data_IF_963078144195
#
_entry.id   IF_963078144195
#
_cell.length_a   1.000
_cell.length_b   1.000
_cell.length_c   1.000
_cell.angle_alpha   90.00
_cell.angle_beta   90.00
_cell.angle_gamma   90.00
#
_symmetry.space_group_name_H-M   'P 1'
#
loop_
_entity.id
_entity.type
_entity.pdbx_description
1 polymer ?
#
# COMPACT_ATOMS: atom_id res chain seq x y z
N UNK A 1 -0.66 4.16 6.29
CA UNK A 1 -2.20 4.31 6.52
C UNK A 1 -1.72 6.00 7.17
N UNK A 2 -0.97 6.03 8.21
CA UNK A 2 -0.81 7.84 8.64
C UNK A 2 -1.32 8.56 7.92
N UNK A 3 -0.62 8.57 6.96
CA UNK A 3 -0.47 9.80 6.08
C UNK A 3 -2.11 10.24 5.10
N UNK A 4 -3.03 8.45 4.99
CA UNK A 4 -4.06 8.80 4.33
C UNK A 4 -5.16 9.31 5.61
N UNK A 5 -4.98 9.01 6.55
CA UNK A 5 -5.41 9.73 8.02
C UNK A 5 -5.50 11.15 8.11
N UNK A 6 -4.38 12.02 7.58
CA UNK A 6 -4.23 13.24 7.72
C UNK A 6 -5.02 13.52 6.77
N UNK A 7 -4.51 12.83 5.21
CA UNK A 7 -5.27 13.49 4.03
C UNK A 7 -6.54 13.43 4.30
N UNK A 8 -7.53 12.43 4.88
CA UNK A 8 -8.50 12.29 5.18
C UNK A 8 -9.08 13.38 5.96
N UNK A 9 -9.10 13.50 7.24
CA UNK A 9 -9.16 14.65 8.03
C UNK A 9 -8.71 16.24 7.71
N UNK A 10 -8.42 16.41 6.49
CA UNK A 10 -8.09 17.39 6.08
C UNK A 10 -9.24 18.00 4.68
N UNK A 11 -9.56 16.46 3.87
CA UNK A 11 -10.45 16.34 3.01
C UNK A 11 -11.86 16.71 3.48
N UNK A 12 -11.86 16.25 4.42
CA UNK A 12 -13.09 16.25 5.33
C UNK A 12 -13.59 17.57 6.06
N UNK A 13 -12.40 18.42 6.16
CA UNK A 13 -12.75 19.65 6.95
C UNK A 13 -12.99 20.03 6.19
N UNK A 14 -12.91 20.39 4.47
CA UNK A 14 -12.91 20.60 3.39
C UNK A 14 -14.20 20.79 2.72
N UNK A 15 -14.93 19.17 2.89
CA UNK A 15 -16.29 19.50 2.18
C UNK A 15 -17.10 19.72 3.93
N UNK A 16 -16.78 20.32 5.43
CA UNK A 16 -17.57 20.30 5.96
C UNK A 16 -17.65 22.23 6.36
N UNK A 17 -18.12 22.77 5.13
CA UNK A 17 -18.72 24.19 4.57
C UNK A 17 -20.53 23.77 4.31
N UNK A 18 -20.84 25.22 4.40
CA UNK A 18 -22.28 25.10 4.25
C UNK A 18 -22.58 26.68 3.44
N UNK A 19 -23.39 26.75 2.51
CA UNK A 19 -23.89 27.96 2.15
C UNK A 19 -25.87 28.05 2.04
N UNK A 20 -26.12 29.38 2.47
CA UNK A 20 -27.83 29.78 2.05
C UNK A 20 -27.79 30.77 1.44
N UNK A 21 -26.36 31.44 0.56
CA UNK A 21 -26.40 32.77 0.28
C UNK A 21 -27.34 33.12 -1.11
N UNK A 22 -28.42 31.95 -1.09
CA UNK A 22 -29.24 32.43 -2.68
C UNK A 22 -28.77 31.88 -4.33
N UNK A 23 -29.28 31.92 -4.93
CA UNK A 23 -29.59 31.47 -5.96
C UNK A 23 -28.07 31.94 -6.51
N UNK A 24 -27.74 32.96 -6.33
CA UNK A 24 -26.27 33.72 -6.76
C UNK A 24 -25.10 33.86 -5.91
N UNK A 25 -25.36 33.42 -4.72
CA UNK A 25 -24.31 33.68 -3.74
C UNK A 25 -24.50 35.00 -2.95
N UNK A 26 -24.93 36.29 -3.37
CA UNK A 26 -25.18 37.76 -3.12
C UNK A 26 -26.55 37.80 -1.86
N UNK A 27 -26.89 36.99 -1.54
CA UNK A 27 -27.73 36.95 0.15
C UNK A 27 -28.93 37.77 -0.01
N UNK A 28 -29.04 38.69 -1.35
CA UNK A 28 -30.18 38.98 -2.11
C UNK A 28 -31.78 39.03 -1.24
N UNK A 29 -31.91 37.97 -0.27
CA UNK A 29 -33.15 37.99 0.46
C UNK A 29 -32.99 37.48 2.27
N UNK A 30 -31.82 36.99 2.33
CA UNK A 30 -31.02 36.53 3.61
C UNK A 30 -30.17 37.38 4.04
N UNK A 31 -30.03 37.75 5.17
CA UNK A 31 -28.77 38.12 6.11
C UNK A 31 -27.58 37.10 6.24
N UNK A 32 -26.53 37.32 6.22
CA UNK A 32 -25.29 36.76 6.57
C UNK A 32 -25.36 35.74 7.65
N UNK A 33 -26.07 36.62 8.61
CA UNK A 33 -25.89 36.19 9.90
C UNK A 33 -26.71 34.86 10.24
N UNK A 34 -27.76 34.68 9.39
CA UNK A 34 -28.54 33.47 9.15
C UNK A 34 -27.81 32.34 8.60
N UNK A 35 -26.74 32.70 7.35
CA UNK A 35 -26.05 31.58 7.00
C UNK A 35 -25.13 31.11 8.28
N UNK A 36 -23.96 31.82 8.99
CA UNK A 36 -23.60 31.69 9.89
C UNK A 36 -24.14 31.01 11.10
N UNK A 37 -25.08 31.34 11.70
CA UNK A 37 -26.11 30.78 12.87
C UNK A 37 -26.63 29.43 12.29
N UNK A 38 -26.91 29.06 11.25
CA UNK A 38 -27.08 27.81 10.78
C UNK A 38 -25.87 27.00 10.38
N UNK A 39 -24.93 27.43 9.62
CA UNK A 39 -23.49 26.70 9.70
C UNK A 39 -23.48 26.35 11.17
N UNK A 40 -23.23 26.87 12.24
CA UNK A 40 -23.02 26.91 13.67
C UNK A 40 -23.54 25.72 14.32
N UNK A 41 -24.70 25.70 13.98
CA UNK A 41 -25.92 24.76 14.30
C UNK A 41 -25.53 23.43 13.57
N UNK A 42 -24.90 23.26 12.80
CA UNK A 42 -25.06 22.02 12.24
C UNK A 42 -23.53 21.36 11.98
N UNK A 43 -22.94 22.26 12.73
CA UNK A 43 -20.99 22.05 13.22
C UNK A 43 -20.35 22.32 11.67
N UNK A 44 -20.85 23.12 10.69
CA UNK A 44 -20.52 23.19 9.57
C UNK A 44 -19.78 24.92 9.84
N UNK A 45 -18.70 25.34 8.64
CA UNK A 45 -18.27 26.65 8.54
C UNK A 45 -19.09 27.30 7.31
N UNK A 46 -19.23 28.98 7.46
CA UNK A 46 -19.78 29.53 6.18
C UNK A 46 -18.89 29.45 4.84
N UNK A 47 -19.22 29.03 3.56
CA UNK A 47 -18.30 29.24 2.67
C UNK A 47 -18.05 30.50 2.02
N UNK A 48 -16.78 31.33 2.48
CA UNK A 48 -16.20 32.18 2.13
C UNK A 48 -16.87 33.46 1.04
N UNK A 49 -17.08 32.25 -0.38
CA UNK A 49 -17.56 32.60 -1.22
C UNK A 49 -18.37 31.03 -2.14
N UNK A 50 -19.23 31.80 -2.43
CA UNK A 50 -20.17 30.80 -3.49
C UNK A 50 -21.32 31.20 -3.92
N UNK A 51 -21.34 30.22 -5.42
CA UNK A 51 -22.75 30.88 -5.99
C UNK A 51 -24.36 30.13 -5.67
N UNK A 52 -24.86 29.11 -6.48
CA UNK A 52 -25.84 28.45 -6.31
C UNK A 52 -25.93 27.25 -5.21
N UNK A 53 -24.48 26.54 -5.12
CA UNK A 53 -24.23 25.63 -4.69
C UNK A 53 -22.45 26.21 -4.44
N UNK A 54 -22.26 25.06 -3.12
CA UNK A 54 -20.64 25.01 -2.96
C UNK A 54 -19.69 24.59 -4.05
N UNK A 55 -18.77 25.28 -4.54
CA UNK A 55 -17.41 24.24 -5.35
C UNK A 55 -17.33 22.94 -5.05
N UNK A 56 -17.50 21.73 -6.09
CA UNK A 56 -17.10 20.53 -6.41
C UNK A 56 -15.94 19.80 -6.04
N UNK A 57 -14.80 21.28 -6.37
CA UNK A 57 -13.83 20.51 -6.35
C UNK A 57 -13.53 20.11 -4.69
N UNK A 58 -14.15 20.74 -3.63
CA UNK A 58 -14.24 20.16 -2.29
C UNK A 58 -14.40 18.76 -2.35
N UNK A 59 -15.30 18.17 -3.21
CA UNK A 59 -16.56 16.96 -2.78
C UNK A 59 -15.28 16.04 -4.09
N UNK A 60 -14.36 16.49 -4.97
CA UNK A 60 -13.72 15.71 -5.82
C UNK A 60 -12.55 15.66 -4.60
N UNK A 61 -11.98 16.15 -3.93
CA UNK A 61 -10.67 16.08 -2.71
C UNK A 61 -11.13 15.01 -1.91
N UNK A 62 -12.06 15.62 -1.29
CA UNK A 62 -12.90 13.98 -0.25
C UNK A 62 -12.96 12.53 -1.11
N UNK A 63 -13.43 12.55 -1.95
CA UNK A 63 -13.48 11.00 -2.72
C UNK A 63 -12.22 10.99 -3.91
N UNK A 64 -12.01 11.66 -4.05
CA UNK A 64 -9.96 11.42 -3.96
C UNK A 64 -9.26 11.13 -2.92
N UNK A 65 -9.31 11.65 -1.79
CA UNK A 65 -8.76 11.11 -0.30
C UNK A 65 -8.90 9.62 -0.41
N UNK A 66 -10.44 9.27 -0.57
CA UNK A 66 -11.06 7.87 -0.32
C UNK A 66 -10.34 6.88 -1.48
N UNK A 67 -9.74 7.60 -2.52
CA UNK A 67 -8.94 6.67 -3.88
C UNK A 67 -8.17 6.11 -3.19
N UNK A 68 -7.43 7.05 -2.83
CA UNK A 68 -5.71 7.38 -2.36
C UNK A 68 -5.56 5.88 -1.40
N UNK A 69 -6.95 6.07 -0.71
CA UNK A 69 -6.93 5.43 0.71
C UNK A 69 -6.58 3.50 0.21
N UNK A 70 -8.08 3.64 -0.96
CA UNK A 70 -8.73 2.57 -1.71
C UNK A 70 -7.40 2.07 -2.21
N UNK A 71 -6.55 2.43 -2.93
CA UNK A 71 -5.37 2.35 -4.02
C UNK A 71 -3.99 1.56 -2.90
N UNK A 72 -4.26 2.14 -1.84
CA UNK A 72 -2.99 1.72 -0.98
C UNK A 72 -3.55 -0.04 -0.06
N UNK A 73 -4.78 0.06 0.02
CA UNK A 73 -5.66 -1.33 0.33
C UNK A 73 -5.43 -1.83 -0.58
N UNK A 74 -5.82 -1.78 -1.55
CA UNK A 74 -5.38 -2.48 -2.56
C UNK A 74 -3.85 -3.05 -3.33
N UNK A 75 -2.88 -1.89 -3.05
CA UNK A 75 -1.42 -2.52 -2.75
C UNK A 75 -1.31 -4.02 -1.92
N UNK A 76 -1.92 -3.25 -0.49
CA UNK A 76 -1.61 -4.88 0.75
C UNK A 76 -2.48 -5.87 0.12
N UNK A 77 -3.66 -5.72 -0.61
CA UNK A 77 -4.24 -6.93 -1.07
C UNK A 77 -3.47 -7.84 -2.07
N UNK A 78 -2.92 -7.20 -3.07
CA UNK A 78 -1.98 -7.46 -4.19
C UNK A 78 -0.75 -8.42 -3.40
N UNK A 79 -0.37 -7.92 -2.76
CA UNK A 79 0.93 -8.68 -1.85
C UNK A 79 0.43 -9.89 -1.24
N UNK A 80 -0.51 -9.82 -0.76
CA UNK A 80 -0.95 -11.16 0.06
C UNK A 80 -1.03 -12.28 -0.51
N UNK A 81 -2.22 -11.72 -2.06
CA UNK A 81 -2.23 -12.57 -3.12
C UNK A 81 -1.32 -13.11 -3.86
N UNK A 82 0.23 -12.12 -3.99
CA UNK A 82 0.99 -12.60 -4.48
C UNK A 82 1.85 -13.64 -3.06
N UNK A 83 2.34 -13.52 -2.18
CA UNK A 83 2.44 -14.99 -0.80
C UNK A 83 1.70 -15.82 -1.53
N UNK A 84 0.38 -16.14 -1.12
CA UNK A 84 -0.50 -17.01 -1.34
C UNK A 84 -0.56 -17.84 -2.64
N UNK A 85 0.31 -17.38 -3.86
CA UNK A 85 0.12 -18.63 -5.11
C UNK A 85 0.70 -19.62 -4.19
N UNK A 86 0.50 -20.81 -4.76
CA UNK A 86 0.52 -22.23 -4.93
C UNK A 86 2.67 -22.17 -4.72
N UNK A 87 3.46 -21.44 -5.70
CA UNK A 87 4.64 -21.58 -5.91
C UNK A 87 5.33 -20.77 -4.59
N UNK A 88 5.04 -20.10 -4.31
CA UNK A 88 5.17 -18.63 -3.08
C UNK A 88 4.68 -19.84 -1.70
N UNK A 89 3.90 -19.45 -1.71
CA UNK A 89 2.90 -19.98 -0.09
C UNK A 89 3.21 -19.78 0.91
N UNK A 90 3.91 -18.33 1.08
CA UNK A 90 4.35 -17.74 2.33
C UNK A 90 3.61 -17.39 3.08
N UNK A 91 2.12 -16.52 2.59
CA UNK A 91 1.27 -16.63 3.85
C UNK A 91 -0.19 -16.74 2.42
N UNK A 92 -1.24 -16.83 3.76
CA UNK A 92 -2.57 -17.02 2.64
C UNK A 92 -3.60 -15.92 3.67
N UNK A 93 -4.69 -16.07 3.27
CA UNK A 93 -5.92 -15.69 4.00
C UNK A 93 -6.51 -16.75 4.90
N UNK A 94 -7.05 -16.62 5.97
CA UNK A 94 -7.31 -17.47 6.37
C UNK A 94 -9.06 -17.97 5.88
N UNK A 95 -8.59 -19.43 5.69
CA UNK A 95 -9.91 -19.85 5.39
C UNK A 95 -11.46 -20.41 6.86
N UNK A 96 -11.69 -20.39 6.61
CA UNK A 96 -12.81 -20.69 7.79
C UNK A 96 -13.60 -22.28 7.50
N UNK A 97 -13.81 -23.25 8.69
CA UNK A 97 -14.10 -23.77 8.35
C UNK A 97 -15.77 -23.37 7.66
N UNK A 98 -15.96 -24.66 6.67
CA UNK A 98 -17.32 -24.44 5.90
C UNK A 98 -17.27 -23.91 4.63
N UNK A 99 -16.32 -22.55 4.56
CA UNK A 99 -15.84 -21.77 3.74
C UNK A 99 -15.80 -23.11 2.33
N UNK A 100 -16.57 -22.23 0.95
CA UNK A 100 -16.56 -22.79 -0.14
C UNK A 100 -15.40 -22.21 -0.75
N UNK A 101 -14.34 -22.67 -1.03
CA UNK A 101 -13.00 -22.03 -2.22
C UNK A 101 -13.47 -22.13 -4.08
N UNK A 102 -14.45 -23.49 -4.20
CA UNK A 102 -14.46 -23.59 -5.52
C UNK A 102 -15.91 -24.83 -5.23
N UNK A 103 -16.62 -24.10 -6.41
CA UNK A 103 -17.63 -25.35 -6.34
C UNK A 103 -17.01 -26.39 -7.59
N UNK A 104 -16.15 -26.68 -7.70
CA UNK A 104 -15.37 -27.69 -8.79
C UNK A 104 -14.41 -28.50 -7.67
N UNK A 105 -13.41 -28.08 -7.02
CA UNK A 105 -12.25 -28.60 -6.33
C UNK A 105 -12.44 -27.80 -4.69
N UNK A 106 -12.86 -28.87 -4.06
CA UNK A 106 -13.23 -29.09 -2.53
C UNK A 106 -11.99 -28.34 -1.98
N UNK A 107 -10.76 -28.30 -2.37
CA UNK A 107 -9.41 -28.13 -1.41
C UNK A 107 -8.74 -27.02 -1.89
N UNK A 108 -9.46 -26.18 -2.85
CA UNK A 108 -8.64 -24.95 -3.60
C UNK A 108 -9.04 -24.02 -2.23
N UNK A 109 -8.52 -23.16 -2.12
CA UNK A 109 -8.64 -21.78 -1.43
C UNK A 109 -7.84 -20.42 -1.97
N UNK A 110 -8.80 -19.74 -2.48
CA UNK A 110 -8.41 -18.59 -3.36
C UNK A 110 -8.68 -17.45 -2.34
N UNK A 111 -7.64 -16.12 -2.80
CA UNK A 111 -7.72 -15.25 -1.99
C UNK A 111 -9.07 -14.27 -2.01
N UNK A 112 -10.01 -14.67 -1.69
CA UNK A 112 -11.36 -14.09 -2.18
C UNK A 112 -11.63 -12.68 -1.52
N UNK A 113 -10.87 -12.34 -0.41
CA UNK A 113 -11.61 -11.35 0.37
C UNK A 113 -10.41 -9.97 -0.24
N UNK A 114 -9.11 -10.23 -0.82
CA UNK A 114 -8.06 -9.42 -1.37
C UNK A 114 -8.13 -9.25 -2.89
N UNK A 115 -8.91 -10.36 -3.58
CA UNK A 115 -9.61 -10.22 -4.74
C UNK A 115 -10.60 -9.23 -4.12
N UNK A 116 -11.34 -9.07 -3.52
CA UNK A 116 -12.65 -8.28 -3.48
C UNK A 116 -12.12 -6.59 -3.29
N UNK A 117 -11.38 -6.60 -2.53
CA UNK A 117 -10.37 -5.56 -2.15
C UNK A 117 -9.70 -4.76 -3.44
N UNK A 118 -8.90 -5.52 -4.27
CA UNK A 118 -8.63 -4.95 -5.51
C UNK A 118 -9.67 -5.07 -6.56
N UNK A 119 -10.34 -4.89 -6.79
CA UNK A 119 -11.81 -4.78 -7.20
C UNK A 119 -12.12 -3.48 -6.90
N UNK A 120 -12.76 -3.38 -5.57
CA UNK A 120 -13.03 -2.57 -5.09
C UNK A 120 -12.58 -0.69 -5.30
N UNK A 121 -11.04 -1.27 -5.45
CA UNK A 121 -9.94 -0.18 -5.29
C UNK A 121 -10.05 0.50 -6.60
N UNK A 122 -10.64 -0.19 -7.77
CA UNK A 122 -10.84 0.50 -8.73
C UNK A 122 -12.35 0.84 -9.18
N UNK A 123 -13.31 0.90 -8.68
CA UNK A 123 -14.19 1.63 -8.57
C UNK A 123 -14.16 3.00 -7.78
N UNK A 124 -13.61 3.09 -6.49
CA UNK A 124 -12.99 4.14 -6.51
C UNK A 124 -12.34 5.13 -7.15
N UNK A 125 -11.43 4.66 -7.90
CA UNK A 125 -10.47 5.09 -9.02
C UNK A 125 -11.72 5.95 -9.75
N UNK A 126 -12.70 5.08 -10.23
CA UNK A 126 -14.01 5.56 -11.44
C UNK A 126 -14.60 6.60 -10.51
N UNK A 127 -14.99 6.97 -9.32
CA UNK A 127 -15.81 7.54 -8.57
C UNK A 127 -14.84 8.64 -8.36
N UNK A 128 -13.98 8.87 -8.23
CA UNK A 128 -12.81 9.79 -8.55
C UNK A 128 -13.02 10.79 -10.01
N UNK A 129 -12.77 9.82 -11.06
CA UNK A 129 -12.60 10.49 -12.06
C UNK A 129 -14.57 11.25 -12.52
N UNK A 130 -15.07 10.63 -12.17
CA UNK A 130 -16.48 11.36 -11.83
C UNK A 130 -16.76 12.86 -11.18
N UNK A 131 -16.37 12.80 -10.10
CA UNK A 131 -15.93 13.52 -8.82
C UNK A 131 -15.23 14.86 -9.72
N UNK A 132 -14.58 14.26 -10.17
CA UNK A 132 -13.60 15.80 -10.64
C UNK A 132 -14.09 16.39 -12.16
N UNK A 133 -15.11 15.61 -13.14
CA UNK A 133 -15.87 15.90 -14.08
C UNK A 133 -16.85 16.77 -13.45
N UNK A 134 -17.38 16.87 -12.22
CA UNK A 134 -18.14 17.57 -11.18
C UNK A 134 -17.83 19.04 -11.18
N UNK A 135 -16.76 18.98 -11.31
CA UNK A 135 -15.86 20.54 -10.80
C UNK A 135 -16.65 21.44 -11.86
N UNK A 136 -16.57 21.50 -13.23
CA UNK A 136 -16.82 22.53 -14.25
C UNK A 136 -18.34 22.35 -14.19
N UNK A 137 -18.93 23.12 -14.22
CA UNK A 137 -20.29 23.75 -14.18
C UNK A 137 -20.59 24.51 -15.07
N UNK A 138 -22.11 24.72 -15.75
CA UNK A 138 -22.04 26.12 -16.36
C UNK A 138 -22.85 26.89 -15.61
N UNK A 139 -22.30 28.39 -15.63
CA UNK A 139 -23.02 29.48 -14.90
C UNK A 139 -22.83 29.37 -12.97
N UNK A 140 -23.70 29.76 -12.67
CA UNK A 140 -24.00 29.37 -11.52
C UNK A 140 -24.64 27.99 -10.59
N UNK A 141 -24.71 27.15 -11.34
CA UNK A 141 -24.95 25.76 -11.60
C UNK A 141 -25.55 25.38 -12.47
N UNK A 142 -25.58 24.35 -13.37
CA UNK A 142 -26.46 23.07 -13.71
C UNK A 142 -26.45 22.15 -13.03
N UNK A 143 -27.61 21.08 -13.31
CA UNK A 143 -28.23 19.94 -12.20
C UNK A 143 -27.31 18.65 -12.31
N UNK A 144 -26.36 18.31 -13.83
CA UNK A 144 -25.52 17.18 -14.26
C UNK A 144 -24.55 16.73 -12.98
N UNK A 145 -24.21 17.40 -11.96
CA UNK A 145 -23.13 17.17 -11.22
C UNK A 145 -24.23 16.30 -10.02
N UNK A 146 -25.83 16.25 -9.61
CA UNK A 146 -26.35 15.73 -9.16
C UNK A 146 -26.82 14.51 -9.13
N UNK A 147 -27.13 14.15 -10.01
CA UNK A 147 -27.15 12.49 -10.58
C UNK A 147 -26.08 11.91 -10.39
N UNK A 148 -24.78 12.16 -10.44
CA UNK A 148 -23.63 11.45 -10.55
C UNK A 148 -23.55 11.32 -8.81
N UNK A 149 -23.40 12.71 -8.39
CA UNK A 149 -22.66 12.82 -6.53
C UNK A 149 -23.88 11.93 -5.29
N UNK A 150 -25.16 11.64 -6.35
CA UNK A 150 -26.07 10.41 -5.11
C UNK A 150 -25.39 9.36 -5.79
N UNK A 151 -24.94 8.80 -6.31
CA UNK A 151 -23.93 7.74 -6.63
C UNK A 151 -22.93 7.30 -5.58
N UNK A 152 -21.60 8.21 -5.92
CA UNK A 152 -20.08 8.65 -5.89
C UNK A 152 -20.20 8.80 -4.23
N UNK A 153 -20.99 9.75 -4.15
CA UNK A 153 -20.64 10.24 -2.53
C UNK A 153 -21.36 9.16 -1.75
N UNK A 154 -21.94 8.30 -1.77
CA UNK A 154 -22.62 7.33 -1.02
C UNK A 154 -21.48 6.27 -0.94
N UNK A 155 -21.50 5.58 -2.07
CA UNK A 155 -21.03 4.44 -2.69
C UNK A 155 -19.11 4.65 -2.35
N UNK A 156 -18.63 5.48 -2.85
CA UNK A 156 -16.94 5.75 -1.96
C UNK A 156 -17.48 5.91 -0.53
N UNK A 157 -18.04 5.97 0.45
CA UNK A 157 -18.27 5.76 1.70
C UNK A 157 -18.06 4.68 2.47
N UNK A 158 -19.33 3.88 2.08
CA UNK A 158 -19.41 2.16 2.00
C UNK A 158 -18.72 1.84 1.05
N UNK A 159 -17.79 1.70 0.42
CA UNK A 159 -17.02 1.08 -0.31
C UNK A 159 -15.51 1.14 0.50
N UNK A 160 -15.15 2.10 0.92
CA UNK A 160 -13.87 2.91 1.91
C UNK A 160 -14.54 1.64 3.10
N UNK A 161 -15.07 1.88 4.00
CA UNK A 161 -15.69 1.26 5.30
C UNK A 161 -15.64 -0.22 5.06
N UNK A 162 -16.15 -0.47 3.65
CA UNK A 162 -16.29 -2.02 3.17
C UNK A 162 -14.32 -3.03 3.34
N UNK A 163 -13.69 -2.03 2.33
CA UNK A 163 -12.40 -2.13 2.22
C UNK A 163 -11.39 -2.78 3.74
N UNK A 164 -12.05 -1.25 4.55
CA UNK A 164 -10.97 -1.10 5.78
C UNK A 164 -11.61 -2.55 6.86
N UNK A 165 -12.80 -2.61 6.68
CA UNK A 165 -13.04 -3.92 7.88
C UNK A 165 -12.44 -4.97 7.35
N UNK A 166 -12.32 -5.57 6.22
CA UNK A 166 -11.83 -6.84 5.55
C UNK A 166 -10.87 -6.56 5.03
N UNK A 167 -10.14 -5.70 4.69
CA UNK A 167 -8.25 -5.54 5.35
C UNK A 167 -7.98 -5.96 6.65
N UNK A 168 -8.80 -5.15 7.37
CA UNK A 168 -8.34 -5.91 9.38
C UNK A 168 -8.43 -7.03 9.54
N UNK A 169 -9.68 -7.53 8.96
CA UNK A 169 -10.19 -8.82 9.47
C UNK A 169 -8.79 -10.11 8.50
N UNK A 170 -8.55 -9.75 7.02
CA UNK A 170 -7.29 -10.20 6.86
C UNK A 170 -6.17 -10.13 7.16
N UNK A 171 -5.53 -9.17 7.90
CA UNK A 171 -4.58 -8.79 8.87
C UNK A 171 -4.38 -9.62 9.96
N UNK A 172 -5.63 -9.41 11.31
CA UNK A 172 -5.68 -10.45 12.04
C UNK A 172 -5.70 -11.69 12.00
N UNK A 173 -6.05 -12.04 11.24
CA UNK A 173 -6.33 -13.67 10.71
C UNK A 173 -5.12 -13.87 9.63
N UNK A 174 -4.20 -13.40 9.22
CA UNK A 174 -3.14 -13.91 8.16
C UNK A 174 -2.40 -15.18 8.72
N UNK A 175 -2.63 -16.26 7.89
CA UNK A 175 -1.48 -17.57 8.40
C UNK A 175 -0.38 -16.97 7.65
N UNK A 176 1.00 -17.10 8.56
CA UNK A 176 2.21 -17.44 8.10
C UNK A 176 2.72 -19.01 7.81
N UNK A 177 3.86 -18.64 6.95
CA UNK A 177 4.24 -19.85 6.43
C UNK A 177 6.14 -19.87 6.34
N UNK A 178 6.76 -19.31 8.15
CA UNK A 178 8.27 -18.73 8.25
C UNK A 178 9.20 -20.25 7.08
N UNK A 179 8.92 -21.66 7.57
CA UNK A 179 9.35 -22.95 6.77
C UNK A 179 9.54 -22.74 5.32
N UNK A 180 8.21 -22.01 4.58
CA UNK A 180 8.16 -21.70 2.89
C UNK A 180 8.82 -20.74 2.50
N UNK A 181 9.19 -19.41 3.59
CA UNK A 181 9.87 -17.91 3.08
C UNK A 181 11.32 -18.90 3.31
N UNK A 182 11.99 -19.40 4.20
CA UNK A 182 13.15 -20.66 4.15
C UNK A 182 13.31 -20.80 3.02
N UNK A 183 12.66 -21.45 3.09
CA UNK A 183 12.43 -22.60 0.98
C UNK A 183 12.88 -21.88 0.13
N UNK A 184 12.02 -20.71 0.08
CA UNK A 184 12.05 -19.70 -1.40
C UNK A 184 13.42 -18.49 -1.19
N UNK A 185 14.14 -17.92 0.22
CA UNK A 185 14.98 -17.89 0.31
C UNK A 185 16.00 -18.66 -0.40
N UNK A 186 16.43 -19.59 -0.28
CA UNK A 186 16.83 -20.60 -0.88
C UNK A 186 16.71 -21.37 -2.39
N UNK A 187 15.67 -20.31 -2.98
CA UNK A 187 16.02 -21.49 -4.29
C UNK A 187 16.84 -20.38 -5.14
N UNK A 188 17.26 -19.57 -4.54
CA UNK A 188 18.55 -19.12 -5.68
C UNK A 188 19.75 -19.79 -5.00
N UNK A 189 20.18 -20.56 -3.77
CA UNK A 189 21.13 -21.30 -3.86
C UNK A 189 22.16 -20.50 -3.19
N UNK A 190 21.67 -19.69 -2.60
CA UNK A 190 23.03 -18.58 -2.18
C UNK A 190 23.19 -17.22 -2.55
N UNK A 191 22.71 -17.60 -4.16
CA UNK A 191 23.13 -16.22 -4.86
C UNK A 191 22.24 -15.00 -4.08
N UNK A 192 21.44 -14.74 -3.06
CA UNK A 192 21.52 -13.69 -2.36
C UNK A 192 22.34 -12.75 -1.54
N UNK A 193 23.57 -13.84 -1.49
CA UNK A 193 24.77 -13.42 -0.64
C UNK A 193 25.82 -12.70 -1.29
N UNK A 194 25.48 -12.56 -2.84
CA UNK A 194 26.63 -12.31 -3.87
C UNK A 194 26.85 -10.88 -3.56
N UNK A 195 26.04 -9.94 -2.88
CA UNK A 195 26.57 -8.59 -3.02
C UNK A 195 27.31 -8.61 -1.63
N UNK A 196 26.98 -8.96 -0.65
CA UNK A 196 28.06 -9.00 0.82
C UNK A 196 29.08 -10.01 0.29
N UNK A 197 29.66 -11.18 -0.52
CA UNK A 197 30.78 -11.75 -0.79
C UNK A 197 31.48 -10.25 -1.61
N UNK A 198 30.78 -9.66 -2.18
CA UNK A 198 31.46 -8.71 -3.58
C UNK A 198 31.71 -7.82 -2.44
N UNK A 199 31.11 -7.11 -1.25
CA UNK A 199 31.61 -5.92 -0.45
C UNK A 199 32.87 -6.62 -0.11
N UNK A 200 33.14 -7.61 0.72
CA UNK A 200 34.12 -8.53 1.34
C UNK A 200 35.27 -8.04 1.06
N UNK A 201 35.30 -8.74 -0.54
CA UNK A 201 36.41 -8.91 -0.93
C UNK A 201 37.10 -7.52 -1.32
N UNK A 202 36.04 -6.67 -1.39
CA UNK A 202 36.78 -4.94 -2.00
C UNK A 202 37.36 -4.71 -0.85
N UNK A 203 36.75 -4.89 0.76
CA UNK A 203 37.42 -4.72 1.94
C UNK A 203 38.85 -5.28 2.12
N UNK A 204 38.98 -6.43 1.31
CA UNK A 204 40.76 -7.11 1.41
C UNK A 204 41.45 -6.18 0.47
N UNK A 205 40.71 -5.41 -0.34
CA UNK A 205 42.02 -4.45 -1.29
C UNK A 205 41.62 -4.66 -2.22
N UNK A 206 40.73 -5.20 -2.94
CA UNK A 206 40.49 -5.52 -4.50
C UNK A 206 39.73 -4.44 -5.17
N UNK A 207 40.15 -4.30 -5.82
CA UNK A 207 39.12 -3.37 -7.20
C UNK A 207 37.80 -4.00 -7.12
N UNK A 208 36.58 -2.92 -7.09
CA UNK A 208 35.33 -3.42 -7.26
C UNK A 208 35.17 -4.31 -8.56
N UNK A 209 35.95 -4.11 -9.69
CA UNK A 209 35.85 -4.76 -10.69
C UNK A 209 36.40 -5.96 -11.01
N UNK A 210 37.28 -6.36 -10.22
CA UNK A 210 38.20 -7.97 -9.92
C UNK A 210 36.63 -8.54 -9.09
N UNK A 211 36.68 -8.18 -7.70
CA UNK A 211 35.81 -8.73 -6.55
C UNK A 211 34.84 -8.94 -7.69
N UNK A 212 34.06 -8.21 -8.50
CA UNK A 212 32.93 -7.75 -9.91
C UNK A 212 32.81 -9.39 -10.20
N UNK A 213 34.43 -9.63 -10.96
CA UNK A 213 34.74 -10.51 -12.07
C UNK A 213 34.17 -12.21 -10.83
N UNK A 214 35.22 -11.96 -10.33
CA UNK A 214 35.68 -13.23 -9.20
C UNK A 214 33.97 -14.28 -8.75
N UNK A 215 33.12 -12.85 -7.93
CA UNK A 215 31.45 -13.06 -7.63
C UNK A 215 31.23 -13.39 -8.99
N UNK A 216 30.96 -12.84 -9.75
CA UNK A 216 30.11 -13.23 -11.29
C UNK A 216 30.50 -14.64 -11.83
N UNK A 217 31.52 -14.70 -11.91
CA UNK A 217 31.88 -16.07 -12.31
C UNK A 217 31.71 -17.72 -11.86
N UNK A 218 31.65 -17.66 -10.48
CA UNK A 218 30.78 -17.98 -9.68
C UNK A 218 29.06 -18.57 -9.69
N UNK A 219 28.78 -17.03 -9.61
CA UNK A 219 27.13 -17.13 -9.36
C UNK A 219 26.77 -17.79 -10.86
N UNK A 220 27.41 -17.51 -12.03
CA UNK A 220 27.25 -17.99 -13.26
C UNK A 220 27.13 -19.34 -13.64
N UNK A 221 28.09 -20.26 -12.75
CA UNK A 221 28.55 -21.17 -12.64
C UNK A 221 26.87 -22.42 -12.17
N UNK A 222 26.15 -21.83 -10.84
CA UNK A 222 24.95 -22.19 -10.41
C UNK A 222 23.49 -22.22 -11.45
N UNK A 223 23.69 -20.95 -12.40
CA UNK A 223 22.69 -21.01 -13.04
C UNK A 223 22.86 -21.70 -14.53
N UNK A 224 23.92 -22.16 -14.74
CA UNK A 224 24.25 -23.22 -15.85
C UNK A 224 24.19 -24.84 -15.23
N UNK A 225 24.98 -24.92 -14.17
CA UNK A 225 25.21 -26.40 -13.72
C UNK A 225 24.21 -26.71 -12.11
N UNK A 226 23.84 -25.55 -11.53
CA UNK A 226 22.57 -25.77 -10.42
C UNK A 226 23.33 -26.43 -9.35
N UNK A 227 24.45 -25.51 -9.47
CA UNK A 227 25.49 -26.28 -7.82
C UNK A 227 24.87 -25.08 -6.82
N UNK A 228 25.61 -24.81 -5.60
CA UNK A 228 25.38 -24.22 -4.31
C UNK A 228 26.83 -22.98 -4.28
N UNK A 229 26.47 -21.69 -4.19
CA UNK A 229 27.14 -20.45 -4.40
C UNK A 229 28.00 -20.58 -3.52
N UNK A 230 27.72 -20.99 -1.77
CA UNK A 230 28.99 -21.18 -0.90
C UNK A 230 29.72 -22.47 -1.60
N UNK A 231 29.28 -23.34 -1.79
CA UNK A 231 30.69 -24.34 -2.31
C UNK A 231 30.90 -23.81 -3.53
N UNK A 232 30.80 -23.21 -4.37
CA UNK A 232 31.58 -23.10 -5.36
C UNK A 232 32.83 -21.90 -4.97
N UNK A 233 32.19 -21.05 -4.01
CA UNK A 233 33.16 -19.96 -3.19
C UNK A 233 34.49 -20.51 -2.37
N UNK A 234 33.90 -21.84 -1.79
CA UNK A 234 35.06 -22.40 -0.92
C UNK A 234 35.89 -23.30 -1.49
N UNK A 235 35.35 -23.57 -3.33
CA UNK A 235 36.38 -24.17 -4.51
C UNK A 235 37.37 -23.02 -5.52
N UNK A 236 37.24 -21.44 -4.93
CA UNK A 236 37.53 -20.63 -5.73
C UNK A 236 38.59 -20.58 -5.39
N UNK A 237 40.09 -21.28 -5.26
CA UNK A 237 41.05 -20.95 -4.79
C UNK A 237 41.81 -19.46 -5.01
N UNK A 238 41.52 -18.91 -6.18
CA UNK A 238 42.37 -17.41 -6.19
C UNK A 238 41.26 -16.35 -4.85
N UNK A 239 39.89 -16.80 -5.05
CA UNK A 239 39.10 -16.31 -3.71
C UNK A 239 39.46 -16.04 -2.76
N UNK A 240 39.62 -17.79 -2.24
CA UNK A 240 40.60 -17.56 -0.76
C UNK A 240 41.13 -17.21 -0.55
N UNK A 241 42.28 -16.55 -1.34
CA UNK A 241 43.51 -16.27 -1.25
C UNK A 241 43.27 -14.86 -0.59
N UNK A 242 42.17 -14.15 -1.02
CA UNK A 242 42.03 -12.76 -0.73
C UNK A 242 40.47 -13.12 0.66
N UNK A 243 39.64 -13.79 0.76
CA UNK A 243 38.74 -14.05 1.76
C UNK A 243 38.84 -15.67 2.07
N UNK A 244 39.31 -15.94 3.24
CA UNK A 244 39.33 -17.27 3.84
C UNK A 244 37.58 -17.88 4.09
N UNK A 245 37.73 -18.81 4.16
CA UNK A 245 36.47 -19.78 4.63
C UNK A 245 35.60 -19.32 5.56
N UNK A 246 35.97 -19.09 6.68
CA UNK A 246 35.47 -18.60 7.64
C UNK A 246 34.77 -17.61 7.62
N UNK A 247 35.42 -16.36 6.77
CA UNK A 247 34.81 -15.07 6.54
C UNK A 247 33.42 -15.49 5.95
N UNK A 248 34.02 -15.94 4.45
CA UNK A 248 33.03 -16.51 3.84
C UNK A 248 31.98 -17.30 4.48
N UNK A 249 32.04 -17.84 5.23
CA UNK A 249 30.63 -18.99 6.16
C UNK A 249 30.05 -17.44 7.25
N UNK A 250 30.47 -16.26 7.51
CA UNK A 250 29.84 -15.53 8.27
C UNK A 250 29.26 -14.65 7.38
N UNK A 251 28.90 -14.49 6.43
CA UNK A 251 28.45 -13.62 4.94
C UNK A 251 27.26 -14.67 4.58
N UNK A 252 27.08 -15.98 4.84
CA UNK A 252 25.69 -16.65 4.59
C UNK A 252 24.77 -16.99 5.80
N UNK A 253 24.67 -15.61 6.36
CA UNK A 253 24.19 -15.43 7.59
C UNK A 253 22.68 -14.70 7.31
N UNK A 254 21.35 -15.35 7.27
CA UNK A 254 20.48 -14.77 6.58
C UNK A 254 19.91 -14.03 7.95
N UNK A 255 20.35 -13.63 9.31
CA UNK A 255 20.06 -12.64 10.31
C UNK A 255 20.63 -11.36 10.48
N UNK A 256 21.70 -11.60 9.99
CA UNK A 256 22.72 -10.22 9.40
C UNK A 256 21.87 -9.77 8.52
N UNK A 257 20.73 -9.97 7.25
CA UNK A 257 19.80 -9.10 6.42
C UNK A 257 18.66 -8.76 7.46
N UNK A 258 18.24 -9.15 8.19
CA UNK A 258 17.26 -8.89 9.71
C UNK A 258 17.64 -8.09 10.81
N UNK A 259 19.20 -7.77 11.24
CA UNK A 259 19.36 -6.94 12.34
C UNK A 259 18.61 -5.42 12.57
N UNK A 260 18.28 -4.82 11.44
CA UNK A 260 18.25 -3.44 11.57
C UNK A 260 16.73 -3.38 11.42
N UNK A 261 16.16 -4.29 10.73
CA UNK A 261 14.61 -4.50 11.01
C UNK A 261 13.77 -3.75 12.39
N UNK A 262 14.27 -4.03 13.37
CA UNK A 262 13.40 -3.17 14.76
C UNK A 262 13.69 -1.83 14.40
N UNK A 263 14.73 -1.54 14.31
CA UNK A 263 15.33 -0.25 14.20
C UNK A 263 13.87 0.96 13.18
N UNK A 264 14.07 -0.23 11.89
CA UNK A 264 12.85 0.82 11.32
C UNK A 264 11.50 0.94 11.78
N UNK A 265 11.12 -0.54 12.71
CA UNK A 265 9.47 -0.66 13.62
C UNK A 265 9.64 0.63 14.96
N UNK A 266 10.69 0.80 15.31
CA UNK A 266 10.85 1.20 16.36
C UNK A 266 10.56 3.12 16.26
N UNK A 267 11.02 3.28 14.77
CA UNK A 267 11.69 4.60 14.44
C UNK A 267 9.79 5.13 13.94
N UNK A 268 9.37 3.95 13.41
CA UNK A 268 7.79 4.26 13.17
C UNK A 268 6.54 4.19 14.32
N UNK A 269 7.34 3.32 15.10
CA UNK A 269 6.14 3.57 16.59
C UNK A 269 6.61 4.78 17.18
N UNK A 270 7.73 5.25 17.23
CA UNK A 270 8.07 6.50 18.03
C UNK A 270 6.80 7.98 16.79
N UNK A 271 7.07 7.67 15.76
CA UNK A 271 6.28 8.68 14.90
C UNK A 271 4.91 8.71 15.24
N UNK A 272 4.42 7.67 15.49
CA UNK A 272 2.68 6.86 15.52
C UNK A 272 2.32 7.78 16.86
N UNK A 273 3.36 7.24 17.90
CA UNK A 273 2.69 8.43 19.17
C UNK A 273 3.20 9.74 19.03
N UNK A 274 3.76 9.96 18.64
CA UNK A 274 4.13 11.87 18.83
C UNK A 274 2.79 12.54 17.65
N UNK A 275 2.43 11.53 16.53
CA UNK A 275 1.26 12.01 15.87
C UNK A 275 -0.85 12.06 16.82
N UNK A 276 -0.40 11.40 17.82
CA UNK A 276 -1.72 10.96 18.75
C UNK A 276 -1.69 11.76 19.74
N UNK A 277 -0.62 13.06 20.25
CA UNK A 277 -0.21 13.88 20.91
C UNK A 277 -1.06 14.72 20.31
#
# INVERSE_FOLDING_TARGET
ISRHLDRFKKALKDVQVGQISGAVGTYQHLEPEVEEMTCRNLGLTPAPVSNQIIQRDRHAAFVSAIALLGASLGKIATEIRHLQRTEVLEAEEYFSKGQKGSSAMPHKRNPIKTERICGMARLLRGFTQTAMENVPLWHERDISHSSAERVILPDSCITVDFMLKETINVIDNLLDYPENMKRNLNQTRGLIYSQEILLALVETGLTREDAYKMVQRNAMKIWNQGLDFRQLLLQDEELLEHLPEEEINKHFNPDKILERVDYIFERYQEKAKNQQK
#
